data_IF_673295399114
#
_entry.id   IF_673295399114
#
_cell.length_a   1.000
_cell.length_b   1.000
_cell.length_c   1.000
_cell.angle_alpha   90.00
_cell.angle_beta   90.00
_cell.angle_gamma   90.00
#
_symmetry.space_group_name_H-M   'P 1'
#
loop_
_entity.id
_entity.type
_entity.pdbx_description
1 polymer ?
#
# COMPACT_ATOMS: atom_id res chain seq x y z
N UNK A 1 -5.05 14.41 -42.37
CA UNK A 1 -5.89 13.62 -41.58
C UNK A 1 -6.84 14.69 -40.64
N UNK A 2 -8.30 15.09 -40.98
CA UNK A 2 -8.61 16.37 -40.60
C UNK A 2 -9.45 15.74 -39.37
N UNK A 3 -10.28 14.26 -38.96
CA UNK A 3 -10.48 14.20 -37.46
C UNK A 3 -9.94 13.04 -37.04
N UNK A 4 -9.59 13.49 -35.77
CA UNK A 4 -8.59 12.20 -35.15
C UNK A 4 -10.11 11.65 -34.17
N UNK A 5 -10.30 9.54 -34.82
CA UNK A 5 -10.78 8.83 -33.95
C UNK A 5 -10.79 9.06 -32.67
N UNK A 6 -11.97 8.42 -31.92
CA UNK A 6 -11.99 8.49 -30.45
C UNK A 6 -11.11 7.60 -29.85
N UNK A 7 -10.15 7.97 -28.89
CA UNK A 7 -9.10 7.21 -28.44
C UNK A 7 -9.13 6.12 -28.15
N UNK A 8 -10.37 5.24 -27.76
CA UNK A 8 -10.90 3.85 -27.74
C UNK A 8 -10.87 2.94 -28.91
N UNK A 9 -10.91 3.98 -30.04
CA UNK A 9 -10.77 3.24 -31.67
C UNK A 9 -9.47 3.50 -31.87
N UNK A 10 -8.75 3.94 -31.45
CA UNK A 10 -7.07 4.34 -31.63
C UNK A 10 -6.58 3.25 -31.22
N UNK A 11 -6.86 3.11 -29.74
CA UNK A 11 -6.70 1.38 -28.91
C UNK A 11 -6.29 0.39 -29.44
N UNK A 12 -8.02 0.10 -30.29
CA UNK A 12 -8.77 -1.04 -30.62
C UNK A 12 -7.91 -1.28 -32.42
N UNK A 13 -7.64 -0.55 -32.75
CA UNK A 13 -6.36 -0.63 -34.19
C UNK A 13 -5.68 -0.82 -33.58
N UNK A 14 -5.09 -0.63 -32.83
CA UNK A 14 -3.65 -0.37 -32.43
C UNK A 14 -3.22 -1.97 -31.65
N UNK A 15 -4.61 -2.54 -30.97
CA UNK A 15 -4.98 -4.04 -30.26
C UNK A 15 -4.78 -4.77 -31.38
N UNK A 16 -5.87 -4.63 -32.32
CA UNK A 16 -6.13 -5.44 -33.54
C UNK A 16 -4.89 -5.91 -34.83
N UNK A 17 -3.83 -4.79 -35.15
CA UNK A 17 -2.34 -4.98 -34.95
C UNK A 17 -1.41 -5.64 -34.43
N UNK A 18 -1.62 -5.79 -33.29
CA UNK A 18 -0.86 -6.50 -32.58
C UNK A 18 0.21 -5.93 -31.83
N UNK A 19 -0.19 -4.29 -31.88
CA UNK A 19 0.88 -2.95 -32.00
C UNK A 19 0.99 -3.03 -30.40
N UNK A 20 0.10 -3.27 -29.47
CA UNK A 20 0.13 -3.45 -27.74
C UNK A 20 0.73 -4.50 -27.18
N UNK A 21 1.24 -4.80 -26.30
CA UNK A 21 1.85 -5.73 -25.43
C UNK A 21 1.02 -5.99 -24.19
N UNK A 22 -0.10 -6.67 -24.58
CA UNK A 22 -0.66 -7.00 -23.01
C UNK A 22 -0.06 -6.85 -21.66
N UNK A 23 -0.64 -5.91 -20.63
CA UNK A 23 0.48 -5.16 -19.32
C UNK A 23 0.38 -6.90 -18.76
N UNK A 24 2.10 -7.11 -18.71
CA UNK A 24 2.07 -7.91 -17.25
C UNK A 24 1.49 -8.00 -15.93
N UNK A 25 0.79 -9.50 -15.94
CA UNK A 25 -0.38 -8.77 -14.44
C UNK A 25 0.50 -8.79 -13.48
N UNK A 26 0.25 -7.92 -12.63
CA UNK A 26 1.15 -7.69 -11.42
C UNK A 26 0.58 -8.97 -10.16
N UNK A 27 1.64 -9.55 -9.82
CA UNK A 27 1.60 -10.69 -8.97
C UNK A 27 1.63 -10.10 -7.41
N UNK A 28 0.57 -9.80 -6.79
CA UNK A 28 0.57 -9.65 -5.49
C UNK A 28 1.67 -10.42 -4.79
N UNK A 29 2.50 -9.74 -4.36
CA UNK A 29 3.50 -10.39 -3.52
C UNK A 29 2.56 -10.92 -1.52
N UNK A 30 2.77 -12.66 -1.92
CA UNK A 30 2.19 -12.65 -0.55
C UNK A 30 3.01 -11.91 0.77
N UNK A 31 2.09 -11.62 1.22
CA UNK A 31 2.33 -11.41 2.78
C UNK A 31 3.09 -12.58 3.54
N UNK A 32 4.19 -11.92 4.07
CA UNK A 32 5.00 -13.58 5.17
C UNK A 32 4.50 -12.86 6.18
N UNK A 33 3.82 -13.69 6.73
CA UNK A 33 3.30 -13.90 8.42
C UNK A 33 4.31 -14.55 8.83
N UNK A 34 5.16 -13.06 9.28
CA UNK A 34 6.29 -13.74 10.31
C UNK A 34 6.02 -13.49 11.57
N UNK A 35 5.59 -15.53 12.70
CA UNK A 35 5.40 -14.84 14.27
C UNK A 35 5.59 -14.27 14.72
N UNK A 36 4.95 -13.37 15.31
CA UNK A 36 6.10 -12.67 16.45
C UNK A 36 6.15 -13.55 17.36
N UNK A 37 7.41 -13.44 18.19
CA UNK A 37 7.84 -13.92 19.10
C UNK A 37 6.14 -14.11 20.11
N UNK A 38 6.16 -14.65 20.71
CA UNK A 38 5.05 -14.78 22.27
C UNK A 38 5.29 -13.68 23.36
N UNK A 39 4.74 -12.89 23.30
CA UNK A 39 4.90 -12.34 24.49
C UNK A 39 4.26 -12.89 25.81
N UNK A 40 4.88 -13.30 26.95
CA UNK A 40 4.42 -13.89 28.11
C UNK A 40 3.96 -13.34 29.06
N UNK A 41 4.34 -11.86 29.22
CA UNK A 41 3.59 -11.13 30.53
C UNK A 41 3.67 -9.52 29.96
N UNK A 42 3.20 -8.89 30.62
CA UNK A 42 2.89 -7.41 30.37
C UNK A 42 4.19 -6.81 30.16
N UNK A 43 4.46 -5.89 29.17
CA UNK A 43 5.60 -5.33 28.71
C UNK A 43 6.91 -5.83 27.82
N UNK A 44 6.69 -7.34 27.49
CA UNK A 44 7.57 -8.15 27.42
C UNK A 44 7.76 -8.00 26.16
N UNK A 45 7.03 -7.50 25.03
CA UNK A 45 7.44 -7.24 23.76
C UNK A 45 6.92 -5.98 23.48
N UNK A 46 7.14 -4.95 22.62
CA UNK A 46 6.80 -3.66 22.21
C UNK A 46 7.00 -3.77 20.71
N UNK A 47 5.77 -3.59 19.68
CA UNK A 47 5.58 -3.27 18.32
C UNK A 47 5.58 -1.86 18.40
N UNK A 48 6.60 -1.20 17.60
CA UNK A 48 6.45 0.12 16.66
C UNK A 48 6.55 0.04 15.51
N UNK A 49 5.54 0.86 14.96
CA UNK A 49 5.41 0.91 13.47
C UNK A 49 5.19 2.47 13.00
N UNK A 50 5.58 3.11 11.96
CA UNK A 50 5.41 4.08 11.22
C UNK A 50 3.98 3.63 10.11
N UNK A 51 3.00 3.99 10.07
CA UNK A 51 1.37 3.30 9.50
C UNK A 51 1.98 4.79 8.13
N UNK A 52 2.83 5.09 7.84
CA UNK A 52 2.90 6.19 6.18
C UNK A 52 3.20 7.73 7.14
N UNK A 53 2.45 8.19 6.13
CA UNK A 53 2.22 9.63 6.56
C UNK A 53 1.02 10.76 5.74
N UNK A 54 0.31 11.76 6.63
CA UNK A 54 -0.35 12.15 5.94
C UNK A 54 -0.32 13.61 6.27
N UNK A 55 -0.47 14.75 5.27
CA UNK A 55 -0.48 16.04 5.47
C UNK A 55 -1.40 16.84 6.34
N UNK A 56 -0.56 17.33 7.39
CA UNK A 56 -1.37 18.19 8.72
C UNK A 56 -1.67 19.67 7.58
N UNK A 57 -2.80 20.49 8.20
CA UNK A 57 -3.73 21.43 7.90
C UNK A 57 -2.71 22.47 7.74
N UNK A 58 -1.34 22.74 8.14
CA UNK A 58 0.27 23.48 7.83
C UNK A 58 1.15 22.76 6.99
N UNK A 59 0.30 21.86 6.08
CA UNK A 59 0.98 21.04 4.94
C UNK A 59 2.14 20.65 5.22
N UNK A 60 2.82 20.82 6.41
CA UNK A 60 3.87 19.72 7.20
C UNK A 60 3.53 18.27 7.23
N UNK A 61 4.55 17.19 6.46
CA UNK A 61 3.97 15.78 6.79
C UNK A 61 3.98 15.59 8.59
N UNK A 62 3.12 14.47 8.47
CA UNK A 62 3.17 14.17 9.75
C UNK A 62 3.07 12.60 9.51
N UNK A 63 4.11 11.51 10.41
CA UNK A 63 4.28 10.38 10.16
C UNK A 63 3.64 9.72 11.54
N UNK A 64 2.60 9.08 12.00
CA UNK A 64 2.06 8.75 13.15
C UNK A 64 3.18 7.57 14.01
N UNK A 65 3.31 7.64 14.95
CA UNK A 65 4.51 6.56 15.16
C UNK A 65 2.99 5.85 16.51
N UNK A 66 3.17 4.45 16.25
CA UNK A 66 2.11 3.28 16.58
C UNK A 66 3.31 2.64 17.79
N UNK A 67 2.96 3.18 19.04
CA UNK A 67 3.80 1.88 19.38
C UNK A 67 2.34 0.92 20.44
N UNK A 68 2.57 -0.14 20.70
CA UNK A 68 1.81 -1.29 21.38
C UNK A 68 2.47 -1.88 21.97
N UNK A 69 1.89 -2.59 23.40
CA UNK A 69 2.05 -4.15 23.48
C UNK A 69 1.99 -5.26 22.71
N UNK A 70 2.79 -6.13 22.96
CA UNK A 70 2.65 -7.52 22.27
C UNK A 70 1.65 -8.33 23.14
N UNK A 71 1.65 -7.79 24.23
CA UNK A 71 0.51 -9.10 25.36
C UNK A 71 -0.68 -8.53 25.83
N UNK A 72 -0.56 -7.24 25.69
CA UNK A 72 -2.23 -6.06 25.26
C UNK A 72 -2.08 -5.26 24.44
N UNK A 73 -3.26 -6.19 23.53
CA UNK A 73 -3.51 -5.31 22.13
C UNK A 73 -4.19 -3.94 22.41
N UNK A 74 -4.48 -3.88 23.64
CA UNK A 74 -5.66 -2.33 23.82
C UNK A 74 -4.67 -1.41 24.45
N UNK A 75 -3.72 -0.98 23.57
CA UNK A 75 -3.36 1.00 23.73
C UNK A 75 -3.05 1.28 22.66
N UNK A 76 -3.73 2.30 22.27
CA UNK A 76 -3.52 3.06 21.30
C UNK A 76 -2.76 4.26 22.29
N UNK A 77 -1.36 4.68 21.95
CA UNK A 77 -1.98 6.14 22.06
C UNK A 77 -1.52 6.92 20.68
N UNK A 78 -2.09 8.03 20.54
CA UNK A 78 -1.94 8.97 19.41
C UNK A 78 -1.08 10.08 19.85
#
# INVERSE_FOLDING_TARGET
IRKWPHPSTVGRILKQNNLIKPPKRRIRKQSIEQPFSHALGPNDIWCADFKGHFTVGDGKRCTPLTVTDAYSPVFTLL
#
